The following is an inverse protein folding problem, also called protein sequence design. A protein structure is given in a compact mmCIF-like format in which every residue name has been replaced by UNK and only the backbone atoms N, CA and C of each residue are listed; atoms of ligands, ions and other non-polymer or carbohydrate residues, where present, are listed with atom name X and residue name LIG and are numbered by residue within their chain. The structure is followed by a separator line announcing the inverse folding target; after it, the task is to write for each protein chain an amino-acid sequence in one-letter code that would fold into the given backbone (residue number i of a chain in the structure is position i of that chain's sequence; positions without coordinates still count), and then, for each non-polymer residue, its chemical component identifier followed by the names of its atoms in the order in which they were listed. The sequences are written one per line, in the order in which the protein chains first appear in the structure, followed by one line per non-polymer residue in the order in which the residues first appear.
data_IF_031149388920
#
_entry.id   IF_031149388920
#
_cell.length_a   1.000
_cell.length_b   1.000
_cell.length_c   1.000
_cell.angle_alpha   90.00
_cell.angle_beta   90.00
_cell.angle_gamma   90.00
#
_symmetry.space_group_name_H-M   'P 1'
#
loop_
_entity.id
_entity.type
_entity.pdbx_description
1 polymer ?
#
# COMPACT_ATOMS: atom_id res chain seq x y z
N UNK A 1 -12.33 14.77 -10.42
CA UNK A 1 -13.46 14.08 -11.58
C UNK A 1 -12.80 13.88 -12.63
N UNK A 2 -11.00 13.13 -12.71
CA UNK A 2 -11.02 13.23 -13.66
C UNK A 2 -10.20 11.43 -13.92
N UNK A 3 -10.39 11.25 -12.98
CA UNK A 3 -10.09 9.67 -13.21
C UNK A 3 -11.37 8.76 -13.65
N UNK A 4 -12.85 9.47 -13.75
CA UNK A 4 -13.89 8.69 -14.14
C UNK A 4 -14.04 9.29 -15.20
N UNK A 5 -12.99 10.13 -16.10
CA UNK A 5 -13.40 10.94 -17.22
C UNK A 5 -12.59 9.95 -18.62
N UNK A 6 -11.73 9.03 -18.16
CA UNK A 6 -11.11 7.83 -18.51
C UNK A 6 -11.42 6.35 -18.30
N UNK A 7 -12.52 6.29 -18.91
CA UNK A 7 -13.12 4.75 -18.38
C UNK A 7 -12.26 3.47 -18.81
N UNK A 8 -11.07 3.42 -19.48
CA UNK A 8 -10.48 2.47 -20.14
C UNK A 8 -9.70 1.78 -18.35
N UNK A 9 -9.55 2.98 -17.68
CA UNK A 9 -8.64 2.49 -16.19
C UNK A 9 -9.47 1.43 -15.78
N UNK A 10 -10.69 2.00 -15.12
CA UNK A 10 -11.39 1.27 -13.98
C UNK A 10 -11.49 0.13 -14.98
N UNK A 11 -12.08 -0.17 -16.47
CA UNK A 11 -12.72 -1.54 -16.86
C UNK A 11 -11.28 -2.19 -17.24
N UNK A 12 -9.72 -1.71 -17.15
CA UNK A 12 -8.93 -3.04 -17.38
C UNK A 12 -8.27 -3.39 -15.53
N UNK A 13 -8.69 -2.02 -15.11
CA UNK A 13 -8.33 -3.01 -13.14
C UNK A 13 -9.32 -4.36 -13.25
N UNK A 14 -10.80 -4.08 -13.72
CA UNK A 14 -11.76 -4.90 -12.58
C UNK A 14 -11.47 -5.93 -14.07
N UNK A 15 -10.91 -5.85 -15.38
CA UNK A 15 -10.99 -7.32 -16.00
C UNK A 15 -9.13 -8.06 -15.86
N UNK A 16 -8.48 -7.34 -14.99
CA UNK A 16 -6.92 -7.60 -14.23
C UNK A 16 -7.38 -8.68 -13.24
N UNK A 17 -8.13 -8.12 -12.05
CA UNK A 17 -8.66 -8.47 -10.93
C UNK A 17 -9.58 -9.42 -10.88
N UNK A 18 -10.36 -9.74 -12.28
CA UNK A 18 -11.31 -10.42 -11.74
C UNK A 18 -10.70 -11.72 -12.62
N UNK A 19 -9.98 -11.56 -13.40
CA UNK A 19 -8.64 -12.60 -13.79
C UNK A 19 -7.98 -12.97 -12.42
N UNK A 20 -7.37 -12.51 -11.98
CA UNK A 20 -6.73 -12.34 -10.71
C UNK A 20 -7.29 -13.69 -9.80
N UNK A 21 -8.42 -13.32 -9.41
CA UNK A 21 -9.40 -14.23 -8.66
C UNK A 21 -9.38 -15.84 -9.51
N UNK A 22 -9.51 -15.84 -10.46
CA UNK A 22 -9.56 -17.52 -11.25
C UNK A 22 -8.56 -18.00 -11.08
N UNK A 23 -7.02 -17.00 -11.41
CA UNK A 23 -5.64 -17.62 -10.76
C UNK A 23 -5.70 -18.55 -9.77
N UNK A 24 -6.29 -17.41 -8.70
CA UNK A 24 -5.78 -17.96 -7.27
C UNK A 24 -6.26 -18.93 -6.68
N UNK A 25 -7.65 -19.26 -7.47
CA UNK A 25 -8.18 -20.23 -7.33
C UNK A 25 -7.54 -21.42 -7.73
N UNK A 26 -7.14 -21.51 -9.25
CA UNK A 26 -6.33 -22.55 -9.89
C UNK A 26 -5.19 -22.96 -9.31
N UNK A 27 -4.37 -22.35 -8.56
CA UNK A 27 -2.91 -22.23 -8.25
C UNK A 27 -3.57 -22.99 -6.29
N UNK A 28 -4.49 -22.07 -5.67
CA UNK A 28 -4.50 -22.89 -4.14
C UNK A 28 -5.60 -23.68 -4.02
N UNK A 29 -6.29 -24.49 -5.13
CA UNK A 29 -7.74 -25.23 -4.87
C UNK A 29 -7.08 -26.46 -4.14
N UNK A 30 -5.86 -26.77 -4.11
CA UNK A 30 -4.53 -28.49 -3.94
C UNK A 30 -4.44 -28.15 -2.60
N UNK A 31 -3.96 -26.85 -2.55
CA UNK A 31 -2.87 -26.06 -1.54
C UNK A 31 -4.37 -25.99 -0.14
N UNK A 32 -5.45 -25.55 -0.51
CA UNK A 32 -6.42 -25.12 0.48
C UNK A 32 -6.96 -26.85 0.97
N UNK A 33 -7.21 -27.69 0.65
CA UNK A 33 -7.93 -29.02 0.93
C UNK A 33 -6.33 -29.60 1.83
N UNK A 34 -5.39 -29.86 0.81
CA UNK A 34 -4.82 -30.97 1.22
C UNK A 34 -3.31 -30.46 2.54
N UNK A 35 -3.40 -29.36 2.67
CA UNK A 35 -2.20 -28.34 3.96
C UNK A 35 -3.11 -27.74 5.06
N UNK A 36 -4.31 -27.58 4.34
CA UNK A 36 -5.41 -26.10 5.21
C UNK A 36 -6.44 -26.57 5.77
N UNK A 37 -6.93 -27.99 5.14
CA UNK A 37 -7.57 -28.87 5.37
C UNK A 37 -9.32 -27.94 5.82
N UNK A 38 -9.30 -26.69 4.74
CA UNK A 38 -10.34 -25.72 4.16
C UNK A 38 -11.03 -25.76 2.97
N UNK A 39 -12.07 -25.00 2.67
CA UNK A 39 -12.94 -25.33 1.82
C UNK A 39 -11.89 -24.87 0.50
N UNK A 40 -11.86 -25.69 -0.92
CA UNK A 40 -11.43 -25.26 -2.06
C UNK A 40 -11.40 -23.76 -2.45
N UNK A 41 -12.44 -22.90 -2.33
CA UNK A 41 -12.49 -21.45 -2.84
C UNK A 41 -12.44 -20.70 -1.58
N UNK A 42 -11.72 -21.16 -0.27
CA UNK A 42 -11.04 -19.88 0.84
C UNK A 42 -10.03 -18.85 -0.15
N UNK A 43 -9.35 -19.42 -0.37
CA UNK A 43 -8.49 -18.60 -0.78
C UNK A 43 -9.21 -17.46 -2.04
N UNK A 44 -9.67 -18.32 -2.84
CA UNK A 44 -10.54 -16.92 -3.83
C UNK A 44 -11.22 -16.30 -3.03
N UNK A 45 -12.08 -16.49 -2.26
CA UNK A 45 -13.39 -15.94 -1.60
C UNK A 45 -12.50 -14.81 -0.85
N UNK A 46 -11.40 -14.82 0.05
CA UNK A 46 -10.86 -14.07 0.49
C UNK A 46 -9.87 -12.92 -0.84
N UNK A 47 -9.79 -13.34 -1.96
CA UNK A 47 -8.86 -12.29 -2.89
C UNK A 47 -10.23 -11.69 -3.05
N UNK A 48 -11.16 -11.85 -2.73
CA UNK A 48 -12.41 -11.73 -3.86
C UNK A 48 -12.87 -10.79 -2.97
N UNK A 49 -13.08 -10.62 -1.89
CA UNK A 49 -13.00 -10.02 -0.53
C UNK A 49 -12.18 -8.79 -0.37
N UNK A 50 -10.94 -9.01 -0.78
CA UNK A 50 -10.33 -8.01 -0.97
C UNK A 50 -10.27 -6.88 -1.87
N UNK A 51 -10.51 -7.48 -3.34
CA UNK A 51 -10.49 -6.87 -4.15
C UNK A 51 -11.80 -5.82 -4.06
N UNK A 52 -13.36 -6.40 -3.41
CA UNK A 52 -14.11 -5.53 -3.23
C UNK A 52 -13.92 -4.31 -2.40
N UNK A 53 -13.01 -5.17 -1.21
CA UNK A 53 -12.97 -3.93 -0.30
C UNK A 53 -11.73 -2.55 -0.95
N UNK A 54 -10.31 -3.21 -1.99
CA UNK A 54 -9.76 -2.35 -2.59
C UNK A 54 -10.32 -1.36 -3.67
N UNK A 55 -11.90 -2.11 -4.37
CA UNK A 55 -12.52 -1.36 -5.25
C UNK A 55 -13.40 -0.41 -4.85
N UNK A 56 -13.31 -0.56 -3.44
CA UNK A 56 -13.99 0.17 -2.85
C UNK A 56 -13.69 1.36 -2.14
N UNK A 57 -12.40 1.15 -1.78
CA UNK A 57 -11.15 2.41 -1.65
C UNK A 57 -11.14 3.63 -2.72
N UNK A 58 -10.57 2.69 -3.37
CA UNK A 58 -10.38 3.42 -4.75
C UNK A 58 -11.36 4.43 -5.48
N UNK A 59 -12.73 3.68 -5.43
CA UNK A 59 -14.27 4.67 -5.48
C UNK A 59 -14.30 5.68 -4.30
N UNK A 60 -13.68 5.38 -3.07
CA UNK A 60 -13.72 6.53 -2.04
C UNK A 60 -12.71 7.82 -2.41
N UNK A 61 -11.73 7.26 -2.55
CA UNK A 61 -10.48 8.23 -2.84
C UNK A 61 -10.45 8.98 -4.20
N UNK A 62 -11.35 7.80 -5.08
CA UNK A 62 -11.40 9.02 -6.18
C UNK A 62 -12.36 10.04 -6.35
N UNK A 63 -13.36 9.82 -4.79
CA UNK A 63 -14.00 11.48 -4.55
C UNK A 63 -13.26 12.45 -4.07
N UNK A 64 -12.06 12.22 -3.12
CA UNK A 64 -11.07 13.14 -2.19
C UNK A 64 -10.80 14.20 -2.96
N UNK A 65 -11.27 15.67 -2.81
CA UNK A 65 -10.19 16.77 -3.76
C UNK A 65 -9.09 16.60 -3.32
N UNK A 66 -8.60 16.96 -4.66
CA UNK A 66 -7.07 16.82 -4.61
C UNK A 66 -6.29 17.55 -3.97
N UNK A 67 -6.94 18.76 -3.51
CA UNK A 67 -6.43 19.84 -2.77
C UNK A 67 -6.29 19.86 -1.44
N UNK A 68 -7.46 18.42 -0.77
CA UNK A 68 -7.29 18.21 0.77
C UNK A 68 -6.15 17.47 1.03
N UNK A 69 -5.69 16.13 -0.12
CA UNK A 69 -4.14 15.49 -0.44
C UNK A 69 -3.53 15.59 0.17
N UNK A 70 -2.87 17.22 -1.25
CA UNK A 70 -1.88 18.27 -0.94
C UNK A 70 -1.68 19.00 -0.64
N UNK A 71 -2.41 19.18 0.48
CA UNK A 71 -2.23 20.20 1.55
C UNK A 71 -0.75 20.01 2.18
N UNK A 72 -0.20 20.85 2.87
CA UNK A 72 0.96 20.75 3.33
C UNK A 72 1.04 20.44 4.71
N UNK A 73 0.06 20.34 5.65
CA UNK A 73 -0.22 19.98 7.01
C UNK A 73 -0.73 18.37 6.88
N UNK A 74 -1.57 18.28 5.96
CA UNK A 74 -2.08 16.70 5.75
C UNK A 74 -0.67 15.79 5.53
N UNK A 75 0.00 16.76 4.45
CA UNK A 75 1.24 15.53 4.02
C UNK A 75 2.20 15.11 5.68
N UNK A 76 2.33 16.42 6.27
CA UNK A 76 3.18 16.34 7.91
C UNK A 76 2.44 15.39 8.48
N UNK A 77 1.30 15.02 8.84
CA UNK A 77 0.82 13.63 9.28
C UNK A 77 0.97 12.52 8.98
N UNK A 78 0.41 12.35 7.38
CA UNK A 78 0.21 11.44 6.60
C UNK A 78 2.04 10.84 6.89
N UNK A 79 3.08 11.50 6.85
CA UNK A 79 4.34 11.10 7.06
C UNK A 79 5.15 10.60 8.50
N UNK A 80 4.06 11.68 9.86
CA UNK A 80 4.33 11.31 10.99
C UNK A 80 3.77 9.85 11.12
N UNK A 81 2.54 9.45 11.02
CA UNK A 81 1.69 8.11 10.27
C UNK A 81 2.41 7.22 10.26
N UNK A 82 3.17 7.27 9.12
CA UNK A 82 4.41 6.61 8.27
C UNK A 82 5.47 6.36 9.08
N UNK A 83 5.96 7.01 9.82
CA UNK A 83 7.02 6.48 10.57
C UNK A 83 6.88 6.12 11.89
N UNK A 84 5.46 6.15 12.75
CA UNK A 84 5.19 5.46 13.67
C UNK A 84 4.96 4.22 13.11
N UNK A 85 3.97 3.95 12.25
CA UNK A 85 3.75 2.88 11.47
C UNK A 85 4.65 1.73 11.43
N UNK A 86 6.29 2.45 11.05
CA UNK A 86 7.60 1.57 10.56
C UNK A 86 7.82 0.81 11.96
N UNK A 87 7.42 2.27 12.56
CA UNK A 87 8.54 1.43 14.33
C UNK A 87 7.03 0.19 14.78
N UNK A 88 6.01 0.13 14.50
CA UNK A 88 5.24 -0.53 15.02
C UNK A 88 5.51 -1.89 14.54
N UNK A 89 5.84 -2.05 13.23
CA UNK A 89 6.85 -3.10 12.91
C UNK A 89 7.55 -3.60 13.46
N UNK A 90 8.73 -2.48 14.06
CA UNK A 90 9.72 -3.33 14.95
C UNK A 90 9.57 -3.82 15.84
N UNK A 91 8.56 -3.57 17.28
CA UNK A 91 8.20 -4.17 18.05
C UNK A 91 6.69 -5.02 17.80
N UNK A 92 5.87 -5.27 16.76
CA UNK A 92 4.56 -5.62 16.69
C UNK A 92 4.92 -6.47 15.77
N UNK A 93 5.96 -6.63 14.93
CA UNK A 93 6.22 -7.73 13.41
C UNK A 93 6.11 -8.86 13.90
N UNK A 94 5.42 -9.33 13.10
CA UNK A 94 5.19 -11.13 13.18
C UNK A 94 6.35 -11.63 12.12
N UNK A 95 7.07 -12.82 12.67
CA UNK A 95 8.31 -13.31 11.68
C UNK A 95 7.54 -14.19 10.58
N UNK A 96 7.76 -14.23 9.44
CA UNK A 96 7.08 -14.95 8.45
C UNK A 96 8.46 -15.23 7.65
N UNK A 97 8.25 -16.31 7.51
CA UNK A 97 9.67 -16.44 6.21
C UNK A 97 11.08 -16.12 6.95
N UNK A 98 11.11 -15.85 8.28
CA UNK A 98 12.48 -15.69 8.65
C UNK A 98 13.00 -13.92 8.71
N UNK A 99 11.69 -13.36 8.35
CA UNK A 99 11.99 -11.78 8.74
C UNK A 99 10.55 -11.32 9.25
N UNK A 100 10.83 -10.22 9.88
CA UNK A 100 9.40 -9.01 10.51
C UNK A 100 9.12 -8.36 9.62
N UNK A 101 8.03 -8.12 8.59
CA UNK A 101 7.26 -7.61 7.68
C UNK A 101 6.16 -7.39 7.99
N UNK A 102 5.15 -8.47 8.50
CA UNK A 102 3.70 -8.21 8.79
C UNK A 102 3.28 -8.22 9.73
N UNK A 103 2.46 -6.83 9.86
CA UNK A 103 1.76 -6.73 11.25
C UNK A 103 0.25 -7.52 11.09
N UNK A 104 0.04 -8.92 12.01
CA UNK A 104 -1.33 -9.21 12.65
C UNK A 104 -1.89 -8.08 13.22
N UNK A 105 -2.92 -8.32 12.73
CA UNK A 105 -4.11 -7.20 13.42
C UNK A 105 -5.35 -7.96 12.84
N UNK A 106 -6.14 -8.54 14.50
CA UNK A 106 -7.18 -9.12 14.25
C UNK A 106 -7.55 -10.24 13.39
N UNK A 107 -6.37 -10.76 12.69
CA UNK A 107 -6.13 -12.17 11.64
C UNK A 107 -6.01 -11.86 10.73
N UNK A 108 -5.71 -9.79 10.36
CA UNK A 108 -5.82 -9.70 8.51
C UNK A 108 -3.52 -9.47 9.05
N UNK A 109 -3.49 -9.98 8.19
CA UNK A 109 -2.00 -9.34 7.97
C UNK A 109 -1.74 -8.25 6.77
N UNK A 110 -1.35 -7.22 7.98
CA UNK A 110 -1.21 -6.18 6.65
C UNK A 110 0.32 -5.70 7.05
N UNK A 111 0.68 -5.16 6.08
CA UNK A 111 2.39 -4.96 5.17
C UNK A 111 2.36 -3.50 5.36
N UNK A 112 3.08 -2.92 6.48
CA UNK A 112 3.09 -1.58 6.44
C UNK A 112 4.14 -0.91 5.14
N UNK A 113 5.11 -1.77 4.77
CA UNK A 113 5.79 -1.33 3.66
C UNK A 113 4.88 -0.84 2.31
N UNK A 114 3.98 -1.31 2.23
CA UNK A 114 2.87 -1.11 0.74
C UNK A 114 2.27 0.17 1.16
N UNK A 115 1.60 0.86 1.92
CA UNK A 115 1.53 2.20 2.39
C UNK A 115 2.49 3.16 2.18
N UNK A 116 3.99 2.76 2.65
CA UNK A 116 5.03 3.69 2.88
C UNK A 116 5.27 4.34 1.55
N UNK A 117 5.06 3.00 0.08
CA UNK A 117 5.41 3.24 -1.02
C UNK A 117 4.72 4.61 -1.62
N UNK A 118 3.18 4.54 -1.23
CA UNK A 118 2.04 4.96 -1.68
C UNK A 118 3.03 6.30 -1.26
N UNK A 119 3.02 6.61 0.20
CA UNK A 119 3.75 8.19 0.66
C UNK A 119 4.53 8.63 0.69
N UNK A 120 5.65 8.12 0.50
CA UNK A 120 6.92 8.38 -0.22
C UNK A 120 6.69 8.95 -1.86
N UNK A 121 5.51 8.35 -2.60
CA UNK A 121 5.19 8.88 -3.91
C UNK A 121 4.18 10.68 -3.72
N UNK A 122 3.87 10.32 -3.05
CA UNK A 122 3.00 11.73 -2.88
C UNK A 122 3.88 12.67 -2.17
N UNK A 123 4.18 12.35 -1.18
CA UNK A 123 5.52 13.47 -0.70
C UNK A 123 6.39 14.10 -1.33
N UNK A 124 6.88 13.13 -2.54
CA UNK A 124 8.47 13.32 -3.24
C UNK A 124 7.18 14.58 -4.31
N UNK A 125 6.16 14.12 -4.78
CA UNK A 125 5.73 14.76 -5.66
C UNK A 125 4.60 16.19 -5.21
N UNK A 126 4.63 16.17 -4.13
CA UNK A 126 3.92 17.08 -3.45
C UNK A 126 5.54 18.18 -2.72
N UNK A 127 6.07 17.86 -2.47
CA UNK A 127 7.43 18.67 -2.47
C UNK A 127 8.00 19.15 -3.45
N UNK A 128 8.70 18.39 -4.65
CA UNK A 128 8.64 19.27 -6.07
C UNK A 128 7.83 20.18 -6.11
N UNK A 129 6.66 20.11 -6.05
CA UNK A 129 5.61 21.42 -6.38
C UNK A 129 5.61 22.27 -5.20
N UNK A 130 5.99 22.22 -4.12
CA UNK A 130 6.06 23.35 -3.31
C UNK A 130 7.64 24.29 -3.34
N UNK A 131 8.72 23.05 -2.87
CA UNK A 131 9.83 23.48 -3.31
C UNK A 131 10.59 23.62 -4.05
N UNK A 132 10.07 23.06 -5.45
CA UNK A 132 11.22 23.14 -6.79
C UNK A 132 11.69 24.61 -7.13
N UNK A 133 11.47 25.45 -6.57
CA UNK A 133 11.86 26.32 -7.08
C UNK A 133 13.01 27.04 -5.98
N UNK A 134 12.78 26.55 -4.89
CA UNK A 134 13.91 26.75 -3.59
C UNK A 134 15.26 25.77 -3.38
N UNK A 135 15.30 24.61 -4.46
CA UNK A 135 16.25 24.11 -3.61
C UNK A 135 17.81 23.48 -3.76
N UNK A 136 17.98 25.59 -3.58
CA UNK A 136 19.37 26.18 -3.57
C UNK A 136 20.35 26.06 -1.94
N UNK A 137 19.14 26.23 -0.94
CA UNK A 137 19.97 26.03 0.18
C UNK A 137 19.37 24.97 1.39
N UNK A 138 20.03 23.53 1.66
CA UNK A 138 19.88 22.54 2.62
C UNK A 138 19.16 22.10 2.82
N UNK A 139 18.36 20.98 1.80
CA UNK A 139 17.84 19.48 2.04
C UNK A 139 17.93 18.61 2.38
N UNK A 140 19.48 18.97 3.35
CA UNK A 140 19.70 17.26 4.20
C UNK A 140 18.54 16.77 5.10
N UNK A 141 17.83 17.14 5.54
CA UNK A 141 16.50 16.32 6.04
C UNK A 141 16.06 15.43 5.33
N UNK A 142 15.41 15.79 3.87
CA UNK A 142 14.81 15.38 2.56
C UNK A 142 15.66 14.48 2.44
N UNK A 143 16.63 14.60 2.18
CA UNK A 143 17.88 13.05 1.17
C UNK A 143 17.60 12.09 2.81
N UNK A 144 18.18 12.56 3.71
CA UNK A 144 17.89 11.72 4.83
C UNK A 144 16.88 10.92 4.92
N UNK A 145 15.74 11.29 4.81
CA UNK A 145 14.77 10.24 4.71
C UNK A 145 13.83 10.19 3.75
N UNK A 146 14.34 10.49 2.40
CA UNK A 146 14.18 9.23 1.12
C UNK A 146 15.29 8.10 1.48
N UNK A 147 16.30 8.74 2.16
CA UNK A 147 17.77 7.43 2.35
C UNK A 147 17.07 6.65 3.41
N UNK A 148 16.51 6.97 4.31
CA UNK A 148 15.65 6.49 5.49
C UNK A 148 14.72 5.42 4.89
N UNK A 149 13.78 5.90 4.61
CA UNK A 149 12.97 5.18 3.85
C UNK A 149 12.93 4.15 2.82
N UNK A 150 14.22 4.34 1.96
CA UNK A 150 15.19 3.32 1.07
C UNK A 150 15.36 2.12 1.61
N UNK A 151 16.21 2.40 2.84
CA UNK A 151 17.10 1.81 3.68
C UNK A 151 16.27 0.75 4.35
N UNK A 152 14.71 1.21 5.07
CA UNK A 152 14.27 0.52 5.45
C UNK A 152 13.10 -0.81 4.47
N UNK A 153 13.01 0.48 3.31
CA UNK A 153 12.67 -0.74 2.23
C UNK A 153 13.18 -1.73 2.06
N UNK A 154 14.49 -1.55 1.81
CA UNK A 154 15.46 -2.83 1.72
C UNK A 154 15.39 -3.53 2.40
N UNK A 155 15.66 -3.18 4.04
CA UNK A 155 15.67 -4.20 5.33
C UNK A 155 14.36 -5.01 5.37
N UNK A 156 13.09 -4.32 5.16
CA UNK A 156 12.21 -5.26 4.87
C UNK A 156 11.86 -6.04 3.77
N UNK A 157 11.97 -5.58 2.19
CA UNK A 157 11.76 -6.61 1.41
C UNK A 157 12.59 -7.57 1.19
N UNK A 158 13.93 -7.48 1.43
CA UNK A 158 14.88 -8.97 1.16
C UNK A 158 15.39 -9.46 2.67
#
# INVERSE_FOLDING_TARGET
MHLVKNKTIPISFLLLSLYSVILVYSASFQTALVRYEVSAHYFALRQFLFFMFGFFLLFVVSHLNEQIIVNGKAIKWMYGVSFFMLLAVLFLGVTTNSAQRWLNIFGFMFQPTEVIKLLVILFTATYFTYFGKQIEKSDRPLFLYLFLSFSIFFYYSF
#
